data_IF_159239859642
#
_entry.id   IF_159239859642
#
_cell.length_a   1.000
_cell.length_b   1.000
_cell.length_c   1.000
_cell.angle_alpha   90.00
_cell.angle_beta   90.00
_cell.angle_gamma   90.00
#
_symmetry.space_group_name_H-M   'P 1'
#
loop_
_entity.id
_entity.type
_entity.pdbx_description
1 polymer ?
#
# COMPACT_ATOMS: atom_id res chain seq x y z
N UNK A 1 2.81 8.72 -26.07
CA UNK A 1 2.06 7.03 -26.03
C UNK A 1 2.01 7.00 -24.56
N UNK A 2 1.00 6.58 -23.96
CA UNK A 2 1.05 5.70 -22.97
C UNK A 2 1.30 4.51 -23.00
N UNK A 3 1.98 4.09 -22.48
CA UNK A 3 2.60 3.05 -22.57
C UNK A 3 1.62 2.03 -21.03
N UNK A 4 1.06 0.52 -21.11
CA UNK A 4 0.73 0.17 -20.65
C UNK A 4 1.53 -0.35 -19.38
N UNK A 5 1.09 0.10 -18.32
CA UNK A 5 2.35 0.15 -17.09
C UNK A 5 2.39 -1.52 -17.24
N UNK A 6 1.64 -2.20 -17.48
CA UNK A 6 1.59 -3.76 -17.21
C UNK A 6 2.56 -4.48 -18.11
N UNK A 7 2.59 -4.03 -19.18
CA UNK A 7 3.62 -4.46 -20.13
C UNK A 7 4.85 -3.83 -19.82
N UNK A 8 5.20 -2.53 -19.22
CA UNK A 8 6.69 -2.30 -18.57
C UNK A 8 7.11 -2.87 -16.77
N UNK A 9 5.82 -3.57 -16.53
CA UNK A 9 6.33 -4.21 -15.43
C UNK A 9 6.69 -5.88 -16.05
N UNK A 10 5.98 -6.57 -16.64
CA UNK A 10 6.25 -7.24 -17.45
C UNK A 10 7.94 -7.71 -18.25
N UNK A 11 8.26 -6.26 -18.59
CA UNK A 11 9.38 -6.55 -19.22
C UNK A 11 10.80 -6.14 -18.52
N UNK A 12 10.35 -6.12 -16.76
CA UNK A 12 11.92 -5.65 -16.24
C UNK A 12 12.28 -6.93 -15.35
N UNK A 13 12.95 -7.18 -15.14
CA UNK A 13 13.95 -8.16 -14.96
C UNK A 13 14.66 -8.38 -13.44
N UNK A 14 13.88 -7.05 -12.72
CA UNK A 14 14.02 -6.87 -11.09
C UNK A 14 12.64 -6.87 -10.85
N UNK A 15 12.40 -6.68 -9.35
CA UNK A 15 11.69 -6.62 -8.40
C UNK A 15 10.81 -5.46 -8.53
N UNK A 16 9.83 -5.29 -8.15
CA UNK A 16 8.68 -4.21 -7.38
C UNK A 16 8.14 -4.10 -6.22
N UNK A 17 8.07 -3.19 -5.99
CA UNK A 17 7.50 -2.79 -4.23
C UNK A 17 6.20 -1.85 -5.10
N UNK A 18 5.12 -2.09 -4.24
CA UNK A 18 3.72 -1.57 -3.81
C UNK A 18 3.57 -0.44 -2.86
N UNK A 19 3.01 0.95 -2.94
CA UNK A 19 2.37 1.57 -1.73
C UNK A 19 1.03 1.86 -1.83
N UNK A 20 0.43 1.17 -0.80
CA UNK A 20 -1.04 1.31 -1.00
C UNK A 20 -1.35 2.32 -0.24
N UNK A 21 -1.75 3.44 -0.41
CA UNK A 21 -2.75 4.30 -0.12
C UNK A 21 -4.03 4.41 0.30
N UNK A 22 -4.41 4.22 1.59
CA UNK A 22 -5.90 3.94 1.79
C UNK A 22 -6.81 5.26 2.81
N UNK A 23 -7.41 6.17 2.13
CA UNK A 23 -8.14 7.27 2.68
C UNK A 23 -9.52 6.90 2.50
N UNK A 24 -10.42 7.73 3.18
CA UNK A 24 -11.87 8.45 3.24
C UNK A 24 -12.14 9.50 3.13
N UNK A 25 -12.63 10.04 1.92
CA UNK A 25 -13.41 11.52 1.60
C UNK A 25 -14.14 11.78 2.70
N UNK A 26 -14.11 13.27 2.56
CA UNK A 26 -15.54 14.08 3.74
C UNK A 26 -16.61 13.60 2.83
N UNK A 27 -17.05 12.97 2.08
CA UNK A 27 -18.03 11.78 2.03
C UNK A 27 -18.37 10.92 1.93
N UNK A 28 -17.76 10.21 2.72
CA UNK A 28 -17.28 9.22 3.57
C UNK A 28 -17.53 7.92 2.62
N UNK A 29 -16.95 8.21 1.63
CA UNK A 29 -16.34 7.49 0.49
C UNK A 29 -15.07 6.86 0.33
N UNK A 30 -14.37 5.73 0.37
CA UNK A 30 -12.94 5.11 0.98
C UNK A 30 -12.59 4.62 -0.25
N UNK A 31 -11.72 5.32 -0.71
CA UNK A 31 -10.13 5.08 -1.77
C UNK A 31 -9.14 4.64 -1.41
N UNK A 32 -8.52 3.87 -2.61
CA UNK A 32 -7.41 2.98 -2.85
C UNK A 32 -6.52 3.56 -3.73
N UNK A 33 -5.71 4.47 -3.63
CA UNK A 33 -4.37 4.84 -4.75
C UNK A 33 -3.42 3.31 -4.25
N UNK A 34 -3.27 2.14 -5.27
CA UNK A 34 -1.53 1.45 -5.48
C UNK A 34 -0.75 2.39 -6.38
N UNK A 35 0.60 2.70 -5.98
CA UNK A 35 1.54 3.00 -6.45
C UNK A 35 2.78 1.98 -6.77
N UNK A 36 2.99 1.74 -8.21
CA UNK A 36 3.84 0.42 -7.95
C UNK A 36 5.53 1.64 -7.87
N UNK A 37 6.53 1.20 -7.44
CA UNK A 37 8.00 1.33 -7.61
C UNK A 37 8.83 0.50 -8.26
N UNK A 38 9.70 0.65 -8.73
CA UNK A 38 10.42 -0.25 -9.66
C UNK A 38 11.78 0.35 -10.07
N UNK A 39 12.71 -0.35 -10.48
CA UNK A 39 13.78 -0.09 -10.91
C UNK A 39 13.72 -0.07 -12.51
N UNK A 40 14.21 0.64 -13.57
CA UNK A 40 13.98 0.41 -15.06
C UNK A 40 14.90 0.12 -15.73
N UNK A 41 14.94 -0.50 -16.53
CA UNK A 41 16.32 -1.19 -17.56
C UNK A 41 17.70 0.11 -17.67
N UNK A 42 17.04 0.92 -17.80
CA UNK A 42 18.21 2.24 -17.28
C UNK A 42 18.65 2.39 -15.78
N UNK A 43 18.32 1.67 -15.12
CA UNK A 43 18.54 1.76 -13.58
C UNK A 43 18.34 3.25 -12.74
N UNK A 44 16.66 3.50 -13.15
CA UNK A 44 15.99 4.73 -12.85
C UNK A 44 15.00 4.21 -11.97
N UNK A 45 14.83 4.81 -10.73
CA UNK A 45 13.67 4.86 -10.06
C UNK A 45 12.23 5.38 -10.38
N UNK A 46 11.73 4.41 -10.59
CA UNK A 46 10.37 5.02 -11.32
C UNK A 46 9.31 4.83 -10.18
N UNK A 47 7.88 5.34 -9.99
CA UNK A 47 6.87 5.53 -9.53
C UNK A 47 6.06 5.66 -10.30
N UNK A 48 4.71 4.98 -10.36
CA UNK A 48 3.41 5.03 -11.27
C UNK A 48 2.31 5.02 -10.66
N UNK A 49 1.33 5.52 -10.53
CA UNK A 49 -0.22 4.86 -10.48
C UNK A 49 -0.23 3.86 -11.23
N UNK A 50 -0.50 2.87 -10.48
CA UNK A 50 -1.16 1.18 -10.91
C UNK A 50 -2.54 1.45 -11.04
N UNK A 51 -3.31 2.13 -10.18
CA UNK A 51 -4.53 1.71 -10.23
C UNK A 51 -4.81 3.15 -8.80
N UNK A 52 -6.15 3.27 -9.68
CA UNK A 52 -6.91 4.19 -8.50
C UNK A 52 -8.37 3.92 -8.30
N UNK A 53 -9.14 3.00 -7.31
CA UNK A 53 -10.34 2.60 -7.16
C UNK A 53 -10.93 3.29 -6.12
N UNK A 54 -12.46 3.56 -6.35
CA UNK A 54 -13.30 3.87 -4.94
C UNK A 54 -13.53 2.58 -4.29
N UNK A 55 -13.72 2.34 -3.04
CA UNK A 55 -14.12 1.10 -2.49
C UNK A 55 -15.61 1.04 -2.15
N UNK A 56 -16.51 0.12 -2.92
CA UNK A 56 -18.10 0.38 -3.03
C UNK A 56 -17.57 -1.65 -2.59
N UNK A 57 -18.26 -1.43 -1.26
CA UNK A 57 -18.45 -2.96 -0.95
C UNK A 57 -17.53 -3.92 -0.05
N UNK A 58 -17.29 -4.83 -0.14
CA UNK A 58 -16.10 -5.26 0.91
C UNK A 58 -14.64 -5.31 0.13
N UNK A 59 -14.04 -4.45 1.11
CA UNK A 59 -12.04 -4.18 0.85
C UNK A 59 -11.66 -5.21 -0.44
N UNK A 60 -12.28 -6.42 -0.92
CA UNK A 60 -11.24 -7.24 -1.16
C UNK A 60 -11.45 -7.70 -2.65
N UNK A 61 -12.91 -7.88 -3.38
CA UNK A 61 -12.47 -8.52 -4.55
C UNK A 61 -12.56 -7.80 -5.38
N UNK A 62 -12.24 -6.46 -5.38
CA UNK A 62 -12.05 -5.37 -6.17
C UNK A 62 -10.66 -5.22 -6.28
N UNK A 63 -9.56 -5.09 -5.64
CA UNK A 63 -8.20 -4.50 -5.55
C UNK A 63 -7.65 -5.64 -6.35
N UNK A 64 -8.05 -6.95 -6.07
CA UNK A 64 -7.25 -8.15 -6.66
C UNK A 64 -7.53 -8.70 -7.57
N UNK A 65 -8.94 -8.18 -8.03
CA UNK A 65 -9.47 -9.09 -9.47
C UNK A 65 -8.24 -9.19 -10.56
N UNK A 66 -7.96 -10.40 -10.97
CA UNK A 66 -7.55 -10.81 -12.13
C UNK A 66 -5.88 -9.81 -12.77
N UNK A 67 -5.02 -9.71 -11.98
CA UNK A 67 -4.04 -9.35 -12.42
C UNK A 67 -2.94 -10.32 -12.23
N UNK A 68 -1.80 -10.93 -12.82
CA UNK A 68 -1.02 -11.78 -12.82
C UNK A 68 0.13 -11.18 -12.31
N UNK A 69 0.21 -10.66 -11.11
CA UNK A 69 1.72 -9.90 -10.81
C UNK A 69 2.69 -10.34 -9.70
N UNK A 70 3.36 -10.18 -10.13
CA UNK A 70 4.57 -11.18 -8.90
C UNK A 70 4.69 -10.15 -7.96
N UNK A 71 3.99 -9.78 -7.04
CA UNK A 71 4.43 -9.27 -6.01
C UNK A 71 5.46 -9.53 -4.78
N UNK A 72 6.56 -8.28 -4.84
CA UNK A 72 7.73 -8.93 -3.96
C UNK A 72 7.34 -7.93 -2.84
N UNK A 73 6.85 -6.89 -2.25
CA UNK A 73 6.59 -6.06 -1.05
C UNK A 73 5.75 -4.97 -1.48
N UNK A 74 4.71 -4.89 0.03
CA UNK A 74 3.76 -4.27 -0.06
C UNK A 74 4.40 -2.85 1.24
N UNK A 75 3.83 -1.91 1.17
CA UNK A 75 4.22 -0.81 2.16
C UNK A 75 2.62 0.05 2.12
N UNK A 76 2.21 -0.20 3.35
CA UNK A 76 1.10 0.13 3.83
C UNK A 76 1.04 1.05 5.27
N UNK A 77 0.01 1.75 4.95
CA UNK A 77 -0.32 3.00 6.29
C UNK A 77 -0.60 1.91 7.21
N UNK A 78 -0.62 2.59 9.03
CA UNK A 78 -0.53 1.36 9.95
C UNK A 78 -1.78 1.89 10.38
N UNK A 79 -2.95 1.64 9.74
CA UNK A 79 -4.19 1.70 10.05
C UNK A 79 -4.79 0.67 10.21
N UNK A 80 -5.82 0.45 11.59
CA UNK A 80 -6.14 -0.98 12.14
C UNK A 80 -7.02 -1.69 10.76
N UNK A 81 -7.50 -0.92 10.43
CA UNK A 81 -8.13 -1.59 9.08
C UNK A 81 -7.40 -2.15 8.16
N UNK A 82 -5.99 -2.18 7.54
CA UNK A 82 -5.13 -2.48 6.75
C UNK A 82 -4.93 -4.16 7.26
N UNK A 83 -4.95 -4.17 8.78
CA UNK A 83 -4.69 -5.35 8.88
C UNK A 83 -5.69 -6.88 8.18
N UNK A 84 -6.88 -6.50 7.91
CA UNK A 84 -7.67 -6.74 7.18
C UNK A 84 -7.10 -7.12 5.47
N UNK A 85 -7.06 -5.67 5.26
CA UNK A 85 -6.49 -5.88 3.84
C UNK A 85 -5.68 -6.69 3.35
N UNK A 86 -4.33 -6.86 4.83
CA UNK A 86 -3.05 -7.95 4.46
C UNK A 86 -3.45 -9.53 4.20
N UNK A 87 -4.81 -9.77 5.47
CA UNK A 87 -5.14 -11.00 4.99
C UNK A 87 -5.75 -11.77 4.23
N UNK A 88 -6.48 -11.08 3.47
CA UNK A 88 -7.13 -11.10 2.05
C UNK A 88 -5.73 -11.25 0.94
N UNK A 89 -4.80 -9.99 1.00
CA UNK A 89 -4.13 -10.31 0.13
C UNK A 89 -3.05 -11.58 0.44
N UNK A 90 -2.75 -12.04 1.65
CA UNK A 90 -2.18 -13.48 2.00
C UNK A 90 -3.34 -14.28 1.04
N UNK A 91 -4.06 -14.56 1.64
CA UNK A 91 -5.49 -15.49 0.87
C UNK A 91 -5.40 -15.45 -0.30
N UNK A 92 -5.33 -14.21 -1.59
CA UNK A 92 -4.71 -14.46 -2.73
C UNK A 92 -3.89 -14.65 -3.08
N UNK A 93 -2.71 -14.79 -2.79
CA UNK A 93 -1.51 -14.96 -3.19
C UNK A 93 -1.05 -16.06 -2.98
N UNK A 94 -1.78 -16.78 -1.60
CA UNK A 94 -1.91 -18.52 -1.80
C UNK A 94 -2.68 -18.65 -2.89
N UNK A 95 -4.31 -18.34 -2.99
CA UNK A 95 -4.77 -18.86 -4.21
C UNK A 95 -4.08 -18.84 -5.49
N UNK A 96 -2.67 -17.73 -5.78
CA UNK A 96 -2.38 -17.73 -7.06
C UNK A 96 -0.96 -18.56 -6.90
N UNK A 97 -0.65 -19.24 -6.11
CA UNK A 97 0.70 -19.42 -6.30
C UNK A 97 1.90 -18.84 -6.06
N UNK A 98 1.88 -17.76 -5.24
CA UNK A 98 2.48 -16.42 -5.60
C UNK A 98 3.57 -16.19 -3.67
N UNK A 99 4.74 -16.43 -3.38
CA UNK A 99 5.18 -16.22 -2.25
C UNK A 99 4.94 -14.78 -1.59
N UNK A 100 3.98 -14.93 -0.73
CA UNK A 100 3.70 -13.90 0.01
C UNK A 100 3.48 -13.75 1.39
N UNK A 101 4.24 -13.51 2.31
CA UNK A 101 3.99 -13.01 3.63
C UNK A 101 4.49 -12.36 4.46
N UNK A 102 3.87 -12.22 5.69
CA UNK A 102 4.15 -11.01 6.45
C UNK A 102 6.04 -10.04 6.76
N UNK A 103 6.79 -10.87 6.35
CA UNK A 103 8.21 -10.25 5.87
C UNK A 103 8.14 -9.41 4.42
N UNK A 104 6.96 -9.52 3.47
CA UNK A 104 7.02 -8.64 2.53
C UNK A 104 5.88 -7.46 2.54
N UNK A 105 5.78 -7.40 3.77
CA UNK A 105 4.54 -6.23 4.17
C UNK A 105 5.97 -5.10 5.50
N UNK A 106 5.56 -3.86 4.91
CA UNK A 106 6.02 -2.83 5.67
C UNK A 106 5.05 -1.41 5.63
N UNK A 107 5.37 -0.92 7.24
CA UNK A 107 4.36 -0.23 7.60
C UNK A 107 5.49 1.17 7.05
N UNK A 108 4.05 1.95 6.77
CA UNK A 108 4.99 3.42 5.99
C UNK A 108 5.28 4.22 7.35
N UNK A 109 6.37 4.10 6.55
CA UNK A 109 7.80 5.18 7.97
C UNK A 109 6.80 6.51 8.16
N UNK A 110 6.57 7.47 7.23
CA UNK A 110 5.58 8.92 7.85
C UNK A 110 5.12 8.57 8.81
N UNK A 111 4.05 7.36 8.51
CA UNK A 111 2.59 7.38 9.76
C UNK A 111 3.06 6.93 10.96
N UNK A 112 4.43 5.66 11.11
CA UNK A 112 5.54 5.74 12.19
C UNK A 112 5.83 7.04 12.89
N UNK A 113 6.28 7.97 12.10
CA UNK A 113 6.63 9.49 12.67
C UNK A 113 5.48 10.07 13.20
N UNK A 114 4.49 9.71 12.16
CA UNK A 114 3.22 10.87 13.21
C UNK A 114 3.03 10.08 13.95
N UNK A 115 2.56 8.98 14.64
CA UNK A 115 2.14 8.28 15.82
C UNK A 115 3.29 8.59 16.85
N UNK A 116 4.72 8.80 16.56
CA UNK A 116 5.45 9.22 17.69
C UNK A 116 5.04 10.08 17.98
N UNK A 117 4.77 11.49 17.30
CA UNK A 117 4.82 12.64 17.42
C UNK A 117 3.32 13.11 18.21
N UNK A 118 2.53 12.79 17.65
CA UNK A 118 1.34 12.40 18.38
C UNK A 118 1.36 12.21 20.07
N UNK A 119 2.18 10.81 20.21
CA UNK A 119 2.09 10.25 21.45
C UNK A 119 3.23 11.47 22.72
N UNK A 120 4.45 12.05 21.98
CA UNK A 120 5.15 12.81 22.29
C UNK A 120 4.09 14.39 22.48
N UNK A 121 2.92 15.00 21.68
CA UNK A 121 2.49 16.08 22.25
C UNK A 121 1.54 15.41 22.80
N UNK A 122 0.67 14.63 23.40
CA UNK A 122 0.05 14.11 24.11
C UNK A 122 0.43 13.97 25.51
N UNK A 123 1.75 13.47 25.79
CA UNK A 123 2.45 13.64 26.77
C UNK A 123 2.69 15.56 27.52
N UNK A 124 2.91 15.77 26.74
CA UNK A 124 3.46 17.46 26.74
C UNK A 124 2.04 18.15 27.19
N UNK A 125 0.95 17.83 26.49
CA UNK A 125 -0.25 18.56 26.99
C UNK A 125 -0.56 18.50 28.28
N UNK A 126 -0.47 17.20 28.57
CA UNK A 126 -0.56 16.56 30.30
C UNK A 126 0.22 17.23 30.89
N UNK A 127 1.11 17.88 30.86
CA UNK A 127 2.29 18.60 31.88
C UNK A 127 1.65 20.32 31.84
N UNK A 128 1.66 20.53 30.58
CA UNK A 128 1.11 22.04 30.12
C UNK A 128 -0.33 22.41 30.66
N UNK A 129 -1.65 21.78 30.97
CA UNK A 129 -2.49 21.77 31.63
C UNK A 129 -2.59 21.72 33.40
N UNK A 130 -1.37 20.75 33.55
CA UNK A 130 -1.05 21.09 34.99
C UNK A 130 -0.88 22.08 35.57
N UNK A 131 -0.18 23.55 34.88
CA UNK A 131 0.09 24.43 35.68
C UNK A 131 -0.71 25.90 35.68
#
# INVERSE_FOLDING_TARGET
>A
MQTNIQTELQEISGKFAFSLNIWTSSVVKAYIEIIVHFINKDWQLQQKNFRFVKIEGSYTDKILANEPIKINEIMIDNTNNNNILIYYLELWAIGKDISFSTNNYFHCFVYVINLSVQAALKQLKNKIDKV
#
